data_IF_856101510232
#
_entry.id   IF_856101510232
#
_cell.length_a   1.000
_cell.length_b   1.000
_cell.length_c   1.000
_cell.angle_alpha   90.00
_cell.angle_beta   90.00
_cell.angle_gamma   90.00
#
_symmetry.space_group_name_H-M   'P 1'
#
loop_
_entity.id
_entity.type
_entity.pdbx_description
1 polymer ?
#
# COMPACT_ATOMS: atom_id res chain seq x y z
N UNK A 1 -47.23 -8.17 -27.94
CA UNK A 1 -46.16 -9.07 -27.13
C UNK A 1 -44.86 -8.51 -27.35
N UNK A 2 -44.38 -7.32 -26.30
CA UNK A 2 -43.06 -6.62 -26.65
C UNK A 2 -42.24 -7.42 -25.70
N UNK A 3 -40.85 -8.22 -26.08
CA UNK A 3 -40.06 -8.69 -25.31
C UNK A 3 -39.27 -7.57 -25.05
N UNK A 4 -39.26 -7.68 -23.52
CA UNK A 4 -38.58 -7.46 -22.71
C UNK A 4 -37.26 -7.52 -22.48
N UNK A 5 -36.37 -7.03 -23.31
CA UNK A 5 -34.95 -7.79 -22.86
C UNK A 5 -34.35 -7.09 -21.87
N UNK A 6 -34.54 -7.91 -20.74
CA UNK A 6 -33.70 -7.80 -19.13
C UNK A 6 -32.08 -7.37 -19.38
N UNK A 7 -31.35 -6.33 -19.49
CA UNK A 7 -30.32 -6.23 -19.78
C UNK A 7 -29.78 -6.39 -18.01
N UNK A 8 -29.30 -7.87 -18.24
CA UNK A 8 -28.43 -8.32 -16.94
C UNK A 8 -26.60 -8.47 -17.45
N UNK A 9 -25.78 -7.77 -17.24
CA UNK A 9 -24.61 -7.98 -17.32
C UNK A 9 -23.53 -8.42 -16.07
N UNK A 10 -22.95 -9.17 -15.72
CA UNK A 10 -22.24 -9.89 -15.14
C UNK A 10 -20.86 -10.36 -15.54
N UNK A 11 -19.76 -9.51 -14.64
CA UNK A 11 -18.43 -9.62 -15.20
C UNK A 11 -17.63 -10.52 -14.01
N UNK A 12 -17.13 -11.18 -14.54
CA UNK A 12 -16.15 -12.33 -13.00
C UNK A 12 -14.76 -12.01 -13.29
N UNK A 13 -13.89 -11.51 -12.78
CA UNK A 13 -12.76 -11.61 -13.06
C UNK A 13 -11.83 -12.00 -12.00
N UNK A 14 -10.53 -12.69 -11.94
CA UNK A 14 -9.63 -13.06 -11.24
C UNK A 14 -8.32 -13.39 -11.35
N UNK A 15 -7.29 -12.99 -10.44
CA UNK A 15 -5.96 -13.48 -11.04
C UNK A 15 -4.87 -13.83 -9.54
N UNK A 16 -4.07 -13.72 -10.09
CA UNK A 16 -2.41 -13.88 -8.85
C UNK A 16 -1.64 -13.00 -9.29
N UNK A 17 -0.75 -12.52 -8.56
CA UNK A 17 0.44 -11.60 -8.72
C UNK A 17 1.60 -12.06 -7.85
N UNK A 18 2.51 -12.43 -8.38
CA UNK A 18 4.06 -12.42 -7.56
C UNK A 18 5.31 -11.56 -7.81
N UNK A 19 5.49 -10.79 -7.09
CA UNK A 19 6.25 -9.99 -7.22
C UNK A 19 7.65 -10.01 -6.12
N UNK A 20 8.87 -10.14 -6.52
CA UNK A 20 10.18 -10.10 -6.11
C UNK A 20 11.28 -9.10 -6.20
N UNK A 21 11.64 -8.64 -4.86
CA UNK A 21 12.83 -7.26 -4.85
C UNK A 21 13.84 -7.54 -4.42
N UNK A 22 14.66 -7.30 -5.29
CA UNK A 22 16.20 -7.62 -4.45
C UNK A 22 17.05 -6.09 -4.91
N UNK A 23 17.54 -5.60 -4.19
CA UNK A 23 18.11 -4.26 -4.00
C UNK A 23 19.56 -4.71 -3.27
N UNK A 24 20.26 -4.30 -3.53
CA UNK A 24 22.28 -4.70 -3.22
C UNK A 24 22.71 -3.13 -3.73
N UNK A 25 23.24 -2.51 -2.36
CA UNK A 25 23.99 -0.97 -2.16
C UNK A 25 25.21 -1.17 -1.79
N UNK A 26 26.40 -0.35 -1.99
CA UNK A 26 27.74 -0.68 -1.69
C UNK A 26 27.96 0.63 -2.10
N UNK A 27 28.38 1.22 -0.83
CA UNK A 27 29.24 2.69 -0.80
C UNK A 27 30.67 2.69 -0.59
N UNK A 28 31.41 3.15 -1.44
CA UNK A 28 33.08 3.46 -1.19
C UNK A 28 33.38 4.37 -1.44
N UNK A 29 34.16 4.88 -0.09
CA UNK A 29 34.93 6.49 0.09
C UNK A 29 36.06 6.11 -0.78
N UNK A 30 37.02 7.27 -1.50
CA UNK A 30 37.59 6.99 -2.30
C UNK A 30 38.60 8.49 -1.83
N UNK A 31 39.84 8.26 -1.64
CA UNK A 31 40.81 9.21 -0.91
C UNK A 31 42.23 9.25 -1.71
N UNK A 32 43.11 10.78 -1.71
CA UNK A 32 44.08 10.50 -2.23
C UNK A 32 44.18 10.86 -3.56
N UNK A 33 43.28 11.50 -3.90
CA UNK A 33 43.58 11.77 -5.11
C UNK A 33 44.63 12.61 -6.01
N UNK A 34 45.44 12.51 -6.98
CA UNK A 34 46.76 12.85 -7.85
C UNK A 34 46.06 14.41 -7.85
N UNK A 35 44.99 15.05 -7.94
CA UNK A 35 44.50 16.30 -8.37
C UNK A 35 43.04 16.43 -8.40
N UNK A 36 42.86 17.36 -7.85
CA UNK A 36 40.89 17.46 -7.42
C UNK A 36 40.61 18.35 -8.95
N UNK A 37 41.01 18.39 -9.48
CA UNK A 37 40.23 19.01 -11.12
C UNK A 37 40.46 18.16 -12.34
N UNK A 38 41.49 17.40 -12.23
CA UNK A 38 41.33 16.62 -13.53
C UNK A 38 40.93 14.76 -13.37
N UNK A 39 41.77 14.05 -12.15
CA UNK A 39 42.27 13.25 -11.89
C UNK A 39 41.53 12.64 -10.72
N UNK A 40 39.83 13.08 -10.57
CA UNK A 40 39.00 13.13 -8.99
C UNK A 40 38.22 11.60 -9.58
N UNK A 41 38.61 10.90 -10.10
CA UNK A 41 37.82 9.36 -10.43
C UNK A 41 38.14 8.63 -9.67
N UNK A 42 37.08 7.66 -9.44
CA UNK A 42 37.47 6.21 -8.58
C UNK A 42 38.56 5.38 -8.88
N UNK A 43 39.19 5.33 -10.57
CA UNK A 43 40.61 4.95 -10.36
C UNK A 43 41.84 5.54 -10.39
N UNK A 44 41.75 6.60 -9.93
CA UNK A 44 42.91 7.64 -9.67
C UNK A 44 43.29 7.60 -8.44
N UNK A 45 42.58 7.11 -7.29
CA UNK A 45 42.21 7.56 -5.80
C UNK A 45 43.65 6.32 -5.36
N UNK A 46 43.93 6.56 -4.56
CA UNK A 46 45.26 5.61 -3.82
C UNK A 46 44.81 4.67 -2.73
N UNK A 47 43.91 5.01 -1.96
CA UNK A 47 42.55 4.37 -0.88
C UNK A 47 41.37 5.00 -1.50
N UNK A 48 40.91 3.37 -1.26
CA UNK A 48 39.61 2.80 -1.49
C UNK A 48 39.10 2.15 -0.24
N UNK A 49 38.26 2.86 0.83
CA UNK A 49 37.34 2.10 1.71
C UNK A 49 35.91 1.87 1.04
N UNK A 50 35.31 0.57 1.31
CA UNK A 50 34.17 0.18 1.43
C UNK A 50 33.48 0.79 3.05
N UNK A 51 32.39 1.85 2.88
CA UNK A 51 31.95 2.51 4.20
C UNK A 51 30.56 1.77 4.28
N UNK A 52 30.07 1.06 3.56
CA UNK A 52 28.36 0.51 3.58
C UNK A 52 28.78 -0.66 2.27
N UNK A 53 27.57 -1.76 3.00
CA UNK A 53 26.97 -2.48 2.10
C UNK A 53 26.14 -3.23 2.48
N UNK A 54 25.10 -3.03 1.93
CA UNK A 54 23.41 -3.43 2.17
C UNK A 54 22.88 -4.31 1.08
N UNK A 55 22.25 -5.73 1.53
CA UNK A 55 21.31 -6.13 0.95
C UNK A 55 19.95 -6.70 1.35
N UNK A 56 18.97 -5.90 0.23
CA UNK A 56 17.67 -6.27 0.75
C UNK A 56 16.67 -6.85 -0.36
N UNK A 57 16.14 -7.57 0.42
CA UNK A 57 15.18 -8.70 -0.19
C UNK A 57 13.72 -9.10 0.13
N UNK A 58 12.95 -8.23 -0.67
CA UNK A 58 11.31 -8.85 -0.20
C UNK A 58 10.38 -9.61 -1.60
N UNK A 59 9.40 -9.99 -0.49
CA UNK A 59 8.40 -10.55 -1.49
C UNK A 59 6.89 -10.67 -1.42
N UNK A 60 6.28 -10.36 -2.55
CA UNK A 60 5.45 -10.19 -2.12
C UNK A 60 4.34 -11.25 -3.08
N UNK A 61 2.93 -11.79 -2.37
CA UNK A 61 2.41 -12.74 -3.55
C UNK A 61 0.44 -12.31 -3.31
N UNK A 62 0.43 -12.15 -4.16
CA UNK A 62 -0.80 -11.30 -4.28
C UNK A 62 -2.31 -12.25 -5.01
N UNK A 63 -3.36 -12.88 -4.45
CA UNK A 63 -4.50 -12.78 -5.26
C UNK A 63 -5.77 -12.12 -4.75
N UNK A 64 -6.11 -11.80 -6.33
CA UNK A 64 -7.35 -11.27 -6.20
C UNK A 64 -8.14 -11.80 -7.10
N UNK A 65 -9.85 -11.54 -6.68
CA UNK A 65 -10.92 -11.54 -7.46
C UNK A 65 -11.89 -10.34 -7.24
N UNK A 66 -12.88 -10.45 -8.27
CA UNK A 66 -13.42 -8.99 -8.72
C UNK A 66 -14.77 -9.59 -9.17
N UNK A 67 -16.20 -9.67 -8.39
CA UNK A 67 -17.42 -9.32 -9.51
C UNK A 67 -18.12 -8.38 -9.52
N UNK A 68 -18.39 -7.87 -10.69
CA UNK A 68 -19.77 -6.89 -10.68
C UNK A 68 -21.17 -7.33 -11.41
N UNK A 69 -21.76 -6.85 -11.27
CA UNK A 69 -23.33 -6.84 -11.56
C UNK A 69 -24.13 -5.59 -11.65
N UNK A 70 -24.42 -5.59 -12.71
CA UNK A 70 -25.59 -4.44 -13.67
C UNK A 70 -26.50 -4.49 -13.93
N UNK A 71 -27.29 -4.37 -13.49
CA UNK A 71 -28.74 -4.49 -13.30
C UNK A 71 -29.94 -3.38 -14.30
N UNK A 72 -29.97 -3.65 -15.77
CA UNK A 72 -31.14 -2.71 -16.13
C UNK A 72 -30.16 -1.21 -16.18
N UNK A 73 -29.18 -1.00 -16.06
CA UNK A 73 -28.60 0.13 -15.82
C UNK A 73 -28.92 1.10 -14.53
N UNK A 74 -29.72 1.31 -13.50
CA UNK A 74 -30.17 1.15 -12.50
C UNK A 74 -29.42 0.88 -11.31
N UNK A 75 -29.12 -0.34 -11.31
CA UNK A 75 -28.23 -1.05 -10.19
C UNK A 75 -26.79 -1.25 -10.24
N UNK A 76 -26.16 -0.80 -10.18
CA UNK A 76 -24.60 -1.35 -10.09
C UNK A 76 -24.02 -1.56 -8.72
N UNK A 77 -23.34 -2.64 -8.47
CA UNK A 77 -22.73 -3.57 -7.30
C UNK A 77 -21.33 -4.05 -8.14
N UNK A 78 -20.41 -3.87 -7.09
CA UNK A 78 -19.05 -4.63 -7.45
C UNK A 78 -18.61 -4.39 -6.12
N UNK A 79 -17.91 -5.93 -6.16
CA UNK A 79 -17.24 -6.71 -4.94
C UNK A 79 -15.87 -6.76 -5.24
N UNK A 80 -14.58 -6.45 -4.79
CA UNK A 80 -13.23 -6.87 -4.68
C UNK A 80 -12.81 -7.31 -3.63
N UNK A 81 -12.00 -8.54 -3.79
CA UNK A 81 -11.34 -9.15 -2.44
C UNK A 81 -9.81 -9.53 -3.88
N UNK A 82 -9.30 -8.97 -2.23
CA UNK A 82 -7.63 -8.70 -2.44
C UNK A 82 -7.12 -9.70 -1.40
N UNK A 83 -5.98 -10.81 -1.52
CA UNK A 83 -5.88 -11.09 0.17
C UNK A 83 -3.69 -11.24 -0.48
N UNK A 84 -3.27 -10.25 0.05
CA UNK A 84 -1.70 -10.47 0.11
C UNK A 84 -0.69 -10.91 0.86
N UNK A 85 0.54 -11.46 0.63
CA UNK A 85 0.89 -11.91 1.85
C UNK A 85 2.87 -11.46 1.10
N UNK A 86 3.57 -11.11 2.12
CA UNK A 86 4.42 -10.12 2.32
C UNK A 86 5.52 -10.64 3.07
N UNK A 87 6.64 -10.74 2.55
CA UNK A 87 8.08 -11.32 3.60
C UNK A 87 8.42 -9.99 4.64
N UNK A 88 8.07 -9.08 4.37
CA UNK A 88 8.51 -7.92 5.30
C UNK A 88 7.85 -8.22 6.67
N UNK A 89 6.52 -9.03 6.49
CA UNK A 89 6.04 -9.54 8.13
C UNK A 89 6.45 -10.46 8.68
N UNK A 90 6.42 -10.85 9.77
CA UNK A 90 6.83 -12.32 10.59
C UNK A 90 5.91 -13.17 10.63
N UNK A 91 6.52 -14.67 10.71
CA UNK A 91 5.42 -15.58 10.58
C UNK A 91 4.30 -15.32 11.61
N UNK A 92 3.32 -16.19 10.27
CA UNK A 92 1.78 -15.94 11.03
C UNK A 92 0.71 -14.42 10.84
N UNK A 93 1.92 -13.50 10.03
CA UNK A 93 0.78 -12.00 10.55
C UNK A 93 1.44 -11.19 8.50
N UNK A 94 2.07 -12.96 8.03
CA UNK A 94 2.67 -11.95 6.37
C UNK A 94 1.58 -11.68 5.75
N UNK A 95 -0.08 -12.37 5.84
CA UNK A 95 -0.90 -12.25 5.04
C UNK A 95 -2.19 -10.93 5.52
N UNK A 96 -2.57 -10.62 4.74
CA UNK A 96 -3.60 -9.66 4.94
C UNK A 96 -4.84 -9.76 3.74
N UNK A 97 -5.64 -9.47 4.66
CA UNK A 97 -7.24 -9.51 3.45
C UNK A 97 -7.48 -7.82 3.41
N UNK A 98 -7.99 -7.78 2.29
CA UNK A 98 -8.88 -6.30 1.83
C UNK A 98 -9.69 -6.69 1.12
N UNK A 99 -10.78 -6.34 1.66
CA UNK A 99 -12.18 -6.86 1.16
C UNK A 99 -12.88 -5.08 0.27
N UNK A 100 -13.55 -4.82 -0.59
CA UNK A 100 -14.01 -3.74 -0.71
C UNK A 100 -15.39 -3.87 -1.31
N UNK A 101 -16.78 -3.01 -1.23
CA UNK A 101 -17.59 -3.29 -1.80
C UNK A 101 -17.53 -1.73 -2.68
N UNK A 102 -18.60 -1.65 -3.56
CA UNK A 102 -19.09 -0.69 -4.11
C UNK A 102 -20.42 -0.53 -4.73
N UNK A 103 -21.39 0.31 -4.76
CA UNK A 103 -23.10 0.57 -4.91
C UNK A 103 -22.85 1.35 -5.53
N UNK A 104 -24.24 1.42 -6.88
CA UNK A 104 -24.61 2.79 -7.37
C UNK A 104 -25.65 2.27 -7.59
N UNK A 105 -27.00 3.17 -7.75
CA UNK A 105 -28.14 3.85 -8.10
C UNK A 105 -28.50 5.07 -8.52
N UNK A 106 -28.54 4.17 -9.98
CA UNK A 106 -29.30 5.82 -10.60
C UNK A 106 -30.57 6.23 -10.86
N UNK A 107 -30.94 6.89 -9.93
CA UNK A 107 -32.33 7.50 -9.78
C UNK A 107 -33.38 7.94 -11.07
N UNK A 108 -32.26 8.37 -11.80
CA UNK A 108 -32.95 8.98 -13.43
C UNK A 108 -33.08 8.28 -13.38
N UNK A 109 -32.76 6.70 -13.91
CA UNK A 109 -33.36 5.68 -14.76
C UNK A 109 -34.75 4.44 -14.32
N UNK A 110 -35.53 5.67 -12.87
CA UNK A 110 -36.68 4.89 -12.15
C UNK A 110 -37.69 5.55 -12.95
N UNK A 111 -39.31 4.72 -12.38
CA UNK A 111 -39.91 5.52 -13.19
C UNK A 111 -40.85 6.18 -12.33
N UNK A 112 -40.66 6.60 -11.45
CA UNK A 112 -40.99 8.04 -10.35
C UNK A 112 -40.12 9.35 -11.05
N UNK A 113 -38.68 9.41 -11.49
CA UNK A 113 -38.30 10.14 -11.99
C UNK A 113 -38.42 10.51 -13.52
N UNK A 114 -39.09 9.36 -14.45
CA UNK A 114 -39.92 9.72 -15.74
C UNK A 114 -40.38 10.83 -16.57
N UNK A 115 -41.20 11.17 -15.61
CA UNK A 115 -41.73 12.57 -15.62
C UNK A 115 -41.00 13.59 -15.41
N UNK A 116 -39.75 13.85 -14.69
CA UNK A 116 -39.09 14.85 -14.37
C UNK A 116 -37.87 15.62 -15.89
N UNK A 117 -38.75 16.41 -16.09
CA UNK A 117 -38.06 16.85 -17.95
C UNK A 117 -36.35 17.56 -17.41
N UNK A 118 -36.06 17.95 -16.41
CA UNK A 118 -35.44 18.77 -15.55
C UNK A 118 -34.06 18.02 -15.09
N UNK A 119 -34.24 16.64 -15.27
CA UNK A 119 -33.02 15.91 -14.54
C UNK A 119 -32.95 14.69 -15.47
N UNK A 120 -31.40 15.01 -15.93
CA UNK A 120 -30.90 14.22 -17.06
C UNK A 120 -30.33 13.13 -16.54
N UNK A 121 -29.36 13.41 -15.27
CA UNK A 121 -29.30 11.96 -14.90
C UNK A 121 -28.97 12.27 -13.23
N UNK A 122 -29.40 11.30 -12.55
CA UNK A 122 -29.09 11.42 -10.80
C UNK A 122 -28.79 10.16 -10.56
N UNK A 123 -27.01 10.03 -9.97
CA UNK A 123 -26.69 8.50 -9.28
C UNK A 123 -26.39 9.03 -8.22
N UNK A 124 -26.77 8.18 -7.38
CA UNK A 124 -25.98 7.67 -5.77
C UNK A 124 -24.63 6.85 -6.08
N UNK A 125 -23.80 7.23 -5.06
CA UNK A 125 -22.57 5.88 -5.26
C UNK A 125 -22.72 5.62 -3.47
N UNK A 126 -22.19 4.94 -3.42
CA UNK A 126 -21.54 4.33 -1.72
C UNK A 126 -20.53 3.14 -1.97
N UNK A 127 -19.44 3.73 -1.20
CA UNK A 127 -18.16 2.79 -1.35
C UNK A 127 -17.45 2.25 0.03
N UNK A 128 -17.21 1.37 0.11
CA UNK A 128 -16.35 1.05 1.54
C UNK A 128 -14.94 -0.14 1.11
N UNK A 129 -14.30 0.06 1.55
CA UNK A 129 -12.96 -0.43 1.25
C UNK A 129 -11.86 -0.79 2.42
N UNK A 130 -10.86 -1.83 2.32
CA UNK A 130 -9.97 -1.78 2.76
C UNK A 130 -8.56 -1.68 2.01
N UNK A 131 -7.36 -1.18 2.33
CA UNK A 131 -6.14 -1.26 2.32
C UNK A 131 -5.35 -1.43 2.88
N UNK A 132 -4.43 -2.49 2.26
CA UNK A 132 -3.06 -2.33 3.35
C UNK A 132 -1.83 -2.02 2.91
N UNK A 133 -1.03 -1.54 4.00
CA UNK A 133 0.50 -0.57 3.65
C UNK A 133 1.95 -1.92 4.15
N UNK A 134 2.32 -1.85 3.44
CA UNK A 134 4.08 -2.55 3.83
C UNK A 134 4.86 -1.49 3.60
N UNK A 135 4.42 -0.17 4.42
CA UNK A 135 5.41 0.54 4.31
C UNK A 135 6.32 0.33 5.31
N UNK A 136 7.33 -0.64 5.67
CA UNK A 136 8.04 -1.25 6.64
C UNK A 136 9.45 -1.17 5.98
N UNK A 137 10.70 -1.65 6.32
CA UNK A 137 11.91 -2.17 6.05
C UNK A 137 11.58 -3.37 5.97
N UNK A 138 12.69 -3.98 5.55
CA UNK A 138 12.57 -5.79 5.43
C UNK A 138 13.36 -6.43 6.49
N UNK A 139 12.96 -7.12 6.67
CA UNK A 139 13.18 -7.88 8.11
C UNK A 139 12.94 -7.44 9.27
N UNK A 140 12.34 -6.39 9.54
CA UNK A 140 11.78 -5.98 10.74
C UNK A 140 11.72 -6.51 12.16
N UNK A 141 11.58 -7.91 11.11
CA UNK A 141 10.96 -8.75 12.51
C UNK A 141 11.78 -9.03 13.58
N UNK A 142 12.90 -9.47 12.50
CA UNK A 142 13.90 -9.71 13.34
C UNK A 142 15.33 -9.28 13.99
N UNK A 143 15.86 -10.02 14.91
CA UNK A 143 16.71 -9.56 15.51
C UNK A 143 18.09 -9.44 14.77
N UNK A 144 18.52 -7.75 13.98
CA UNK A 144 20.01 -7.56 13.61
C UNK A 144 21.02 -7.43 14.93
N UNK A 145 22.28 -7.15 14.21
CA UNK A 145 23.76 -7.18 14.84
C UNK A 145 24.56 -6.17 13.86
N UNK A 146 24.57 -4.91 14.33
CA UNK A 146 25.42 -3.93 13.80
C UNK A 146 26.70 -4.35 13.85
N UNK A 147 28.31 -4.00 13.13
CA UNK A 147 29.09 -3.54 13.44
C UNK A 147 29.21 -2.63 14.79
N UNK A 148 29.81 -2.69 15.60
CA UNK A 148 30.07 -1.92 16.86
C UNK A 148 31.66 -1.93 16.73
N UNK A 149 31.70 -0.69 18.03
CA UNK A 149 33.15 -0.35 17.60
C UNK A 149 34.12 -1.42 18.17
N UNK A 150 35.45 -1.65 17.59
CA UNK A 150 36.43 -2.63 17.72
C UNK A 150 36.84 -2.56 19.25
N UNK A 151 36.98 -3.77 19.88
CA UNK A 151 37.54 -3.96 21.50
C UNK A 151 38.75 -5.30 21.23
N UNK A 152 39.92 -4.36 21.49
CA UNK A 152 41.35 -4.69 21.32
C UNK A 152 41.78 -5.36 20.24
N UNK A 153 41.19 -4.43 19.10
CA UNK A 153 41.74 -5.27 18.04
C UNK A 153 40.79 -5.92 17.54
N UNK A 154 39.62 -6.47 18.18
CA UNK A 154 38.55 -7.18 17.92
C UNK A 154 37.13 -6.73 16.59
N UNK A 155 37.05 -7.04 15.95
CA UNK A 155 34.80 -6.50 15.51
C UNK A 155 34.15 -7.03 16.18
N UNK A 156 33.39 -5.96 17.31
CA UNK A 156 32.15 -6.49 18.04
C UNK A 156 30.97 -6.96 17.11
N UNK A 157 30.08 -7.05 17.44
CA UNK A 157 28.65 -6.92 17.40
C UNK A 157 27.56 -6.43 18.49
N UNK A 158 27.06 -5.02 17.95
CA UNK A 158 25.91 -4.68 18.47
C UNK A 158 24.47 -4.96 18.55
N UNK A 159 23.33 -5.07 19.27
CA UNK A 159 22.06 -5.45 18.94
C UNK A 159 21.90 -4.08 17.94
N UNK A 160 20.85 -4.15 17.01
CA UNK A 160 20.77 -3.15 16.28
C UNK A 160 19.46 -2.43 16.77
N UNK A 161 18.26 -2.51 15.94
CA UNK A 161 17.11 -2.51 16.18
C UNK A 161 16.25 -3.77 16.86
N UNK A 162 15.59 -3.39 17.76
CA UNK A 162 14.87 -4.11 19.00
C UNK A 162 13.78 -5.42 17.53
N UNK A 163 13.93 -6.52 18.04
CA UNK A 163 12.76 -7.22 16.57
C UNK A 163 11.54 -6.99 16.88
N UNK A 164 10.80 -6.77 16.31
CA UNK A 164 9.06 -6.73 16.40
C UNK A 164 8.35 -7.66 14.98
N UNK A 165 8.14 -9.35 16.51
CA UNK A 165 7.60 -10.20 15.83
C UNK A 165 6.10 -9.90 15.67
N UNK A 166 5.79 -9.49 16.16
CA UNK A 166 4.07 -9.35 15.97
C UNK A 166 3.93 -7.93 15.03
N UNK A 167 4.77 -7.62 14.16
CA UNK A 167 4.40 -6.19 13.14
C UNK A 167 3.45 -6.93 11.96
N UNK A 168 2.02 -6.07 11.91
CA UNK A 168 1.58 -6.86 11.32
C UNK A 168 1.28 -5.72 10.29
N UNK A 169 0.20 -5.81 9.53
CA UNK A 169 -0.42 -5.26 8.25
C UNK A 169 -1.20 -3.62 8.90
N UNK A 170 -0.37 -2.66 8.56
CA UNK A 170 -1.66 -1.10 8.82
C UNK A 170 -2.33 -1.24 7.74
N UNK A 171 -4.11 -1.09 7.96
CA UNK A 171 -5.32 -1.29 7.30
C UNK A 171 -5.60 -0.25 7.61
N UNK A 172 -5.88 0.36 6.68
CA UNK A 172 -6.88 1.70 6.07
C UNK A 172 -8.38 1.16 5.50
N UNK A 173 -9.16 1.62 6.64
CA UNK A 173 -10.89 1.63 6.14
C UNK A 173 -11.17 2.97 5.58
N UNK A 174 -11.83 2.85 4.55
CA UNK A 174 -12.57 3.83 3.72
C UNK A 174 -14.06 3.75 3.39
N UNK A 175 -14.36 4.69 3.76
CA UNK A 175 -16.02 5.12 3.34
C UNK A 175 -16.09 5.98 2.94
N UNK A 176 -16.82 6.17 1.47
CA UNK A 176 -17.17 6.71 0.05
C UNK A 176 -19.03 7.14 -0.27
N UNK A 177 -19.11 7.91 -0.11
CA UNK A 177 -20.42 8.56 -0.86
C UNK A 177 -20.49 9.67 -1.69
N UNK A 178 -20.94 9.20 -2.73
CA UNK A 178 -21.05 10.04 -3.90
C UNK A 178 -22.76 10.38 -4.78
N UNK A 179 -22.67 11.50 -4.93
CA UNK A 179 -23.87 11.79 -5.76
C UNK A 179 -23.18 12.42 -7.14
N UNK A 180 -23.93 12.12 -8.60
CA UNK A 180 -23.62 12.56 -9.65
C UNK A 180 -24.67 13.29 -10.00
N UNK A 181 -24.74 14.26 -10.79
CA UNK A 181 -26.37 14.79 -11.08
C UNK A 181 -25.83 15.56 -12.71
N UNK A 182 -27.14 15.60 -13.15
CA UNK A 182 -27.00 16.10 -14.53
C UNK A 182 -28.72 17.17 -14.74
N UNK A 183 -28.79 18.12 -14.98
CA UNK A 183 -29.93 18.82 -15.10
C UNK A 183 -29.95 19.60 -16.73
N UNK A 184 -31.23 19.78 -16.97
CA UNK A 184 -31.21 21.14 -18.28
C UNK A 184 -30.32 20.79 -19.17
N UNK A 185 -30.68 19.28 -19.67
CA UNK A 185 -29.93 19.19 -20.45
C UNK A 185 -28.61 19.00 -20.62
N UNK A 186 -27.94 18.73 -19.68
CA UNK A 186 -26.36 18.66 -19.09
C UNK A 186 -25.89 20.31 -18.76
N UNK A 187 -26.51 20.98 -18.92
CA UNK A 187 -26.05 22.29 -18.57
C UNK A 187 -25.19 22.39 -17.53
N UNK A 188 -26.31 21.66 -16.78
CA UNK A 188 -25.42 21.90 -15.06
C UNK A 188 -25.15 20.40 -14.71
N UNK A 189 -23.99 20.54 -14.50
CA UNK A 189 -23.66 18.37 -14.33
C UNK A 189 -22.69 18.65 -13.31
N UNK A 190 -22.17 17.86 -12.01
CA UNK A 190 -21.11 17.73 -11.40
C UNK A 190 -21.12 16.69 -10.56
N UNK A 191 -20.55 16.44 -9.53
CA UNK A 191 -20.28 15.53 -8.57
C UNK A 191 -20.09 16.02 -7.20
N UNK A 192 -20.67 15.47 -6.20
CA UNK A 192 -20.64 15.78 -4.78
C UNK A 192 -20.19 14.66 -4.23
N UNK A 193 -18.83 14.74 -3.56
CA UNK A 193 -18.07 13.19 -3.00
C UNK A 193 -17.96 13.39 -1.14
N UNK A 194 -18.63 12.91 -0.29
CA UNK A 194 -17.95 12.77 0.92
C UNK A 194 -17.45 11.46 1.34
N UNK A 195 -15.94 11.74 1.87
CA UNK A 195 -15.09 10.51 2.49
C UNK A 195 -15.12 10.26 3.72
N UNK A 196 -14.71 9.15 4.41
CA UNK A 196 -14.05 9.33 5.78
C UNK A 196 -13.47 7.94 5.91
N UNK A 197 -12.11 8.04 6.00
CA UNK A 197 -10.90 7.55 6.64
C UNK A 197 -10.38 7.45 7.76
N UNK A 198 -9.71 5.93 8.03
CA UNK A 198 -9.28 5.72 9.30
C UNK A 198 -8.50 4.85 9.12
N UNK A 199 -7.04 4.97 9.60
CA UNK A 199 -5.84 3.62 9.76
C UNK A 199 -6.08 3.42 11.12
N UNK A 200 -5.72 1.81 11.04
CA UNK A 200 -5.21 0.87 12.02
C UNK A 200 -4.01 0.43 12.17
N UNK A 201 -3.30 0.30 13.40
CA UNK A 201 -2.28 0.02 13.22
C UNK A 201 -0.91 0.77 12.49
N UNK A 202 -0.92 1.62 12.23
CA UNK A 202 -0.04 2.44 11.68
C UNK A 202 1.21 2.50 12.65
N UNK A 203 2.24 2.00 11.13
CA UNK A 203 3.57 1.76 11.81
C UNK A 203 4.34 2.63 11.55
N UNK A 204 5.14 3.49 12.85
CA UNK A 204 5.78 4.70 13.01
C UNK A 204 7.27 3.99 13.54
N UNK A 205 8.80 4.86 13.28
CA UNK A 205 9.65 4.61 13.88
C UNK A 205 9.46 4.81 15.78
N UNK A 206 9.97 3.89 16.48
CA UNK A 206 9.82 4.59 17.86
C UNK A 206 11.40 5.11 18.32
N UNK A 207 11.62 6.22 18.50
CA UNK A 207 12.90 6.87 18.63
C UNK A 207 13.49 6.57 20.54
N UNK A 208 12.75 5.48 20.77
CA UNK A 208 13.53 4.84 22.22
C UNK A 208 15.25 4.64 22.15
N UNK A 209 15.87 5.85 22.74
CA UNK A 209 17.11 5.57 23.27
C UNK A 209 17.27 4.39 23.59
N UNK A 210 17.92 3.28 23.18
CA UNK A 210 18.76 2.30 23.81
C UNK A 210 19.33 2.23 25.24
N UNK A 211 19.89 3.54 25.62
CA UNK A 211 20.46 3.75 26.68
C UNK A 211 19.79 3.97 28.37
N UNK A 212 18.20 3.73 28.13
CA UNK A 212 17.79 3.99 29.35
C UNK A 212 17.27 2.39 29.98
N UNK A 213 17.89 1.11 29.68
CA UNK A 213 17.38 -0.07 29.74
C UNK A 213 18.90 -0.61 30.53
N UNK A 214 19.45 -0.11 30.31
CA UNK A 214 20.95 -0.48 31.50
C UNK A 214 21.27 0.14 32.78
N UNK A 215 20.55 1.55 32.69
CA UNK A 215 20.39 1.68 34.16
C UNK A 215 19.90 1.47 34.76
N UNK A 216 18.64 0.56 34.88
CA UNK A 216 17.92 0.03 35.99
C UNK A 216 18.16 -1.41 36.63
N UNK A 217 18.89 -1.58 36.58
CA UNK A 217 19.49 -3.11 37.45
C UNK A 217 21.19 -2.85 37.90
N UNK A 218 20.86 -2.15 39.40
CA UNK A 218 21.84 -2.42 40.16
C UNK A 218 21.07 -1.96 41.64
#
# INVERSE_FOLDING_TARGET
AGRVETHRESCHYGGRRGDRSFSEYTSHYYMGFPDDEVLNNAGSATETHCIGDAKSKSALNSIYARASYNYLDKYLAEINFRSDASSKFGPGNQRGYFPSISLGWRMSSENFMADTEKVDDLKLRFSWGQTGSTNIDDFVYRQFYEKGNPYIGQSTLTPGLLPNPDIKWERTSEFNGGLDYAFFNHRLFGSIDGYYRYTKGALAPSPYPLVFRCLRES
#
